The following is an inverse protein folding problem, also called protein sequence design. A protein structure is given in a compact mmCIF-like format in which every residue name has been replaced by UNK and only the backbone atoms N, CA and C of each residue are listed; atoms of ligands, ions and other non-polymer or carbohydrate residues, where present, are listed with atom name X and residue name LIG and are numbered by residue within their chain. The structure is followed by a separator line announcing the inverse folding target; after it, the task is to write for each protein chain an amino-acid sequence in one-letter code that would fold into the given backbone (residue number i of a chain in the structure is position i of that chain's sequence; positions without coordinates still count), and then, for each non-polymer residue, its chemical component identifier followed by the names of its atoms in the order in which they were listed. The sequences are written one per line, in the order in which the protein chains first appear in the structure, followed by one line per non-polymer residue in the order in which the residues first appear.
data_IF_221733991480
#
_entry.id   IF_221733991480
#
_cell.length_a   1.000
_cell.length_b   1.000
_cell.length_c   1.000
_cell.angle_alpha   90.00
_cell.angle_beta   90.00
_cell.angle_gamma   90.00
#
_symmetry.space_group_name_H-M   'P 1'
#
loop_
_entity.id
_entity.type
_entity.pdbx_description
1 polymer ?
#
# COMPACT_ATOMS: atom_id res chain seq x y z
N UNK A 1 3.62 12.86 -9.15
CA UNK A 1 4.31 11.81 -8.62
C UNK A 1 5.17 11.23 -10.36
N UNK A 2 6.16 10.63 -10.61
CA UNK A 2 6.93 10.32 -11.53
C UNK A 2 5.86 8.48 -11.42
N UNK A 3 4.70 8.15 -11.94
CA UNK A 3 4.29 6.84 -11.40
C UNK A 3 4.92 5.83 -11.75
N UNK A 4 5.31 5.78 -13.16
CA UNK A 4 5.78 4.07 -13.64
C UNK A 4 7.53 4.06 -12.34
N UNK A 5 8.17 5.25 -12.48
CA UNK A 5 9.51 5.33 -11.62
C UNK A 5 9.48 5.13 -10.08
N UNK A 6 8.54 5.46 -9.64
CA UNK A 6 7.56 5.11 -8.36
C UNK A 6 7.69 3.84 -8.43
N UNK A 7 6.81 3.19 -9.08
CA UNK A 7 6.69 1.70 -9.03
C UNK A 7 7.38 0.55 -9.16
N UNK A 8 8.53 0.86 -10.33
CA UNK A 8 9.80 0.50 -10.35
C UNK A 8 10.64 0.41 -9.03
N UNK A 9 10.95 1.64 -8.70
CA UNK A 9 11.78 1.88 -7.29
C UNK A 9 11.35 1.16 -5.95
N UNK A 10 9.76 1.05 -6.20
CA UNK A 10 9.10 0.35 -5.14
C UNK A 10 9.32 -1.46 -5.06
N UNK A 11 9.05 -1.95 -6.55
CA UNK A 11 9.37 -3.20 -6.81
C UNK A 11 10.94 -3.69 -6.69
N UNK A 12 11.74 -2.83 -6.99
CA UNK A 12 13.18 -2.93 -6.49
C UNK A 12 13.65 -3.13 -5.42
N UNK A 13 12.77 -2.21 -4.73
CA UNK A 13 13.21 -2.73 -3.15
C UNK A 13 12.45 -4.20 -2.37
N UNK A 14 11.81 -4.35 -3.03
CA UNK A 14 11.04 -5.66 -2.40
C UNK A 14 11.83 -6.76 -2.26
N UNK A 15 11.80 -7.14 -0.97
CA UNK A 15 12.93 -8.24 -0.52
C UNK A 15 12.17 -9.79 -1.24
N UNK A 16 12.58 -10.79 -1.52
CA UNK A 16 12.48 -12.43 -1.80
C UNK A 16 11.56 -13.02 -1.53
N UNK A 17 10.83 -12.35 0.04
CA UNK A 17 10.29 -13.27 0.83
C UNK A 17 8.44 -12.95 -0.05
N UNK A 18 8.25 -12.20 -0.54
CA UNK A 18 7.06 -12.56 -1.44
C UNK A 18 7.30 -11.58 -2.73
N UNK A 19 6.55 -12.60 -3.19
CA UNK A 19 6.21 -11.83 -5.37
C UNK A 19 6.14 -10.24 -4.59
N UNK A 20 7.17 -9.68 -5.58
CA UNK A 20 6.94 -8.16 -5.66
C UNK A 20 5.57 -7.63 -6.04
N UNK A 21 5.04 -8.61 -6.94
CA UNK A 21 3.75 -8.28 -7.55
C UNK A 21 2.53 -8.51 -7.02
N UNK A 22 2.62 -8.81 -5.84
CA UNK A 22 1.73 -8.52 -4.76
C UNK A 22 1.42 -7.45 -3.74
N UNK A 23 2.40 -6.46 -3.91
CA UNK A 23 2.35 -5.38 -3.30
C UNK A 23 1.44 -4.04 -3.26
N UNK A 24 0.78 -4.47 -4.51
CA UNK A 24 0.05 -3.36 -5.28
C UNK A 24 -1.48 -3.98 -5.49
N UNK A 25 -2.79 -3.78 -4.46
CA UNK A 25 -4.12 -3.79 -5.04
C UNK A 25 -4.78 -2.81 -5.75
N UNK A 26 -5.97 -3.43 -6.05
CA UNK A 26 -7.43 -2.25 -6.69
C UNK A 26 -7.81 -2.41 -5.49
N UNK A 27 -7.97 -0.98 -5.29
CA UNK A 27 -9.04 -0.04 -4.90
C UNK A 27 -10.26 0.36 -5.14
N UNK A 28 -11.43 0.05 -4.94
CA UNK A 28 -12.77 0.59 -5.95
C UNK A 28 -13.44 2.00 -5.68
N UNK A 29 -13.91 2.26 -6.15
CA UNK A 29 -14.60 3.68 -5.72
C UNK A 29 -15.28 3.95 -4.50
N UNK A 30 -15.89 2.64 -3.99
CA UNK A 30 -16.27 3.04 -2.43
C UNK A 30 -15.22 2.54 -1.25
N UNK A 31 -14.15 3.04 -1.95
CA UNK A 31 -12.75 2.39 -1.01
C UNK A 31 -12.45 0.57 -0.88
N UNK A 32 -13.40 -0.05 -1.35
CA UNK A 32 -13.30 -1.69 -0.38
C UNK A 32 -12.26 -1.96 -1.53
N UNK A 33 -11.46 -3.33 -1.06
CA UNK A 33 -10.08 -3.70 -1.37
C UNK A 33 -10.63 -4.83 -2.80
N UNK A 34 -10.40 -4.57 -3.92
CA UNK A 34 -10.57 -5.00 -4.85
C UNK A 34 -9.53 -6.52 -5.03
N UNK A 35 -8.97 -7.08 -6.34
CA UNK A 35 -7.70 -7.76 -6.86
C UNK A 35 -6.62 -7.28 -6.83
N UNK A 36 -5.70 -8.31 -5.79
CA UNK A 36 -4.46 -8.13 -5.88
C UNK A 36 -3.13 -8.77 -6.81
N UNK A 37 -4.12 -9.44 -7.69
CA UNK A 37 -3.88 -10.80 -9.06
C UNK A 37 -4.02 -9.67 -9.84
N UNK A 38 -2.95 -8.39 -9.70
CA UNK A 38 -3.09 -7.63 -10.98
C UNK A 38 -2.67 -8.49 -12.93
N UNK A 39 -1.70 -9.04 -12.70
CA UNK A 39 -1.30 -10.38 -13.69
C UNK A 39 -2.49 -10.78 -14.60
N UNK A 40 -3.77 -11.27 -13.54
CA UNK A 40 -4.92 -11.74 -14.09
C UNK A 40 -5.82 -11.18 -14.85
N UNK A 41 -6.21 -9.75 -14.45
CA UNK A 41 -6.92 -8.84 -15.49
C UNK A 41 -6.63 -8.50 -16.82
N UNK A 42 -7.27 -9.49 -17.00
CA UNK A 42 -7.16 -9.17 -18.68
C UNK A 42 -8.34 -8.53 -19.25
N UNK A 43 -9.30 -7.96 -19.08
CA UNK A 43 -10.43 -7.00 -19.09
C UNK A 43 -9.56 -5.80 -19.02
N UNK A 44 -8.32 -5.17 -18.36
CA UNK A 44 -8.02 -3.88 -18.65
C UNK A 44 -6.80 -4.00 -19.88
N UNK A 45 -6.70 -4.66 -20.71
CA UNK A 45 -6.25 -5.28 -21.88
C UNK A 45 -4.49 -5.41 -21.46
N UNK A 46 -4.29 -6.12 -20.63
CA UNK A 46 -3.83 -6.72 -20.15
C UNK A 46 -3.07 -8.07 -20.81
N UNK A 47 -1.51 -7.84 -21.58
CA UNK A 47 -0.79 -8.72 -22.35
C UNK A 47 -0.10 -9.89 -21.57
N UNK A 48 0.18 -10.50 -22.17
CA UNK A 48 1.54 -11.65 -21.12
C UNK A 48 2.71 -11.37 -20.85
N UNK A 49 3.02 -10.44 -22.20
CA UNK A 49 4.63 -10.14 -22.02
C UNK A 49 4.89 -8.72 -21.85
N UNK A 50 3.50 -8.07 -21.13
CA UNK A 50 3.56 -6.93 -20.19
C UNK A 50 4.44 -7.36 -19.56
N UNK A 51 5.61 -6.04 -18.98
CA UNK A 51 6.05 -5.99 -17.56
C UNK A 51 5.25 -5.79 -15.94
N UNK A 52 5.07 -6.12 -15.26
CA UNK A 52 4.53 -5.84 -13.96
C UNK A 52 4.20 -4.13 -13.79
N UNK A 53 4.88 -3.67 -14.02
CA UNK A 53 4.70 -2.14 -14.27
C UNK A 53 3.70 -1.55 -15.07
N UNK A 54 4.07 -1.93 -16.22
CA UNK A 54 3.17 -2.11 -17.75
C UNK A 54 1.85 -2.25 -16.98
N UNK A 55 1.51 -3.36 -16.83
CA UNK A 55 0.46 -4.14 -15.97
C UNK A 55 -0.28 -2.73 -15.30
N UNK A 56 0.55 -2.74 -13.84
CA UNK A 56 -0.40 -1.72 -13.03
C UNK A 56 -0.60 0.27 -13.74
N UNK A 57 -0.15 0.45 -14.49
CA UNK A 57 -0.25 1.31 -15.04
C UNK A 57 -1.53 0.73 -15.97
N UNK A 58 -1.76 0.01 -16.76
CA UNK A 58 -3.25 -0.36 -17.55
C UNK A 58 -4.07 -0.09 -16.66
N UNK A 59 -4.21 -0.75 -16.09
CA UNK A 59 -5.29 -1.02 -14.45
C UNK A 59 -5.31 0.75 -13.68
N UNK A 60 -4.55 1.54 -13.60
CA UNK A 60 -4.28 2.34 -12.75
C UNK A 60 -5.43 3.34 -13.77
N UNK A 61 -5.32 3.36 -15.67
CA UNK A 61 -6.23 3.90 -16.04
C UNK A 61 -7.82 4.11 -16.00
N UNK A 62 -8.15 2.83 -15.17
CA UNK A 62 -9.25 2.66 -15.11
C UNK A 62 -10.08 2.27 -12.93
N UNK A 63 -8.72 2.00 -12.65
CA UNK A 63 -9.19 2.04 -10.96
C UNK A 63 -8.38 2.45 -10.36
N UNK A 64 -8.61 2.39 -9.00
CA UNK A 64 -7.28 3.00 -7.89
C UNK A 64 -6.82 2.08 -7.75
N UNK A 65 -5.47 2.50 -7.31
CA UNK A 65 -4.39 1.38 -6.92
C UNK A 65 -4.15 2.01 -5.30
N UNK A 66 -3.93 0.73 -4.68
CA UNK A 66 -3.07 1.22 -3.25
C UNK A 66 -1.68 0.10 -3.45
N UNK A 67 -0.53 0.82 -3.35
CA UNK A 67 0.73 0.51 -3.14
C UNK A 67 0.82 0.17 -1.58
N UNK A 68 1.67 -0.45 -1.28
CA UNK A 68 2.01 -1.23 0.58
C UNK A 68 3.45 -0.26 0.28
N UNK A 69 3.59 -0.48 1.63
CA UNK A 69 4.87 0.26 2.10
C UNK A 69 5.43 -0.91 3.34
N UNK A 70 4.67 -1.28 3.91
CA UNK A 70 4.47 -1.78 4.92
C UNK A 70 3.29 -2.23 6.13
N UNK A 71 3.40 -3.06 7.28
CA UNK A 71 2.30 -3.31 8.34
C UNK A 71 2.23 -2.17 9.56
N UNK A 72 1.18 -1.44 9.82
CA UNK A 72 1.36 -0.92 11.32
C UNK A 72 0.98 -1.61 12.71
N UNK A 73 2.36 -2.40 12.11
CA UNK A 73 2.69 -3.27 14.13
C UNK A 73 2.33 -2.14 15.50
N UNK A 74 1.83 -2.13 15.77
CA UNK A 74 2.14 -0.96 17.52
C UNK A 74 2.47 -1.62 18.68
N UNK A 75 2.82 -2.86 18.76
CA UNK A 75 2.95 -3.70 19.68
C UNK A 75 4.35 -4.69 18.85
N UNK A 76 5.37 -5.24 19.60
CA UNK A 76 6.57 -6.09 19.01
C UNK A 76 6.12 -7.03 18.81
N UNK A 77 5.17 -7.57 17.62
CA UNK A 77 5.00 -8.86 17.49
C UNK A 77 5.77 -9.35 16.36
N UNK A 78 5.86 -11.19 16.94
CA UNK A 78 6.36 -12.15 15.81
C UNK A 78 5.48 -12.11 15.03
N UNK A 79 5.65 -11.66 14.25
CA UNK A 79 4.60 -11.92 13.28
C UNK A 79 4.62 -13.26 12.13
N UNK A 80 3.80 -14.21 12.76
CA UNK A 80 3.56 -15.51 12.27
C UNK A 80 2.93 -15.08 10.78
N UNK A 81 2.32 -14.08 10.61
CA UNK A 81 1.92 -14.34 8.95
C UNK A 81 2.70 -13.01 8.20
N UNK A 82 3.72 -13.94 7.63
CA UNK A 82 5.21 -13.10 6.93
C UNK A 82 4.12 -12.81 5.53
N UNK A 83 3.42 -11.37 5.47
CA UNK A 83 3.10 -10.67 4.45
C UNK A 83 3.40 -9.61 4.37
N UNK A 84 4.72 -9.28 3.59
CA UNK A 84 4.78 -7.94 2.77
C UNK A 84 5.91 -6.93 3.58
N UNK A 85 7.12 -7.72 3.97
CA UNK A 85 8.17 -6.61 4.11
C UNK A 85 9.30 -6.68 3.68
N UNK A 86 9.56 -5.11 3.37
CA UNK A 86 10.79 -4.79 3.02
C UNK A 86 11.78 -4.33 4.10
N UNK A 87 10.85 -4.58 5.39
CA UNK A 87 11.85 -4.57 6.77
C UNK A 87 10.46 -4.19 7.32
N UNK A 88 10.31 -5.10 8.43
CA UNK A 88 9.79 -4.96 9.89
C UNK A 88 9.51 -3.78 10.25
N UNK A 89 8.30 -2.79 9.82
CA UNK A 89 8.80 -1.32 10.76
C UNK A 89 8.11 -1.64 11.78
N UNK A 90 8.18 -1.98 13.24
CA UNK A 90 7.24 -1.48 14.52
C UNK A 90 7.60 -0.19 14.80
N UNK A 91 6.53 0.83 15.00
CA UNK A 91 5.85 1.81 15.09
C UNK A 91 5.62 2.41 16.79
N UNK A 92 6.42 2.36 17.62
CA UNK A 92 6.39 3.31 19.07
C UNK A 92 5.10 4.15 18.93
N UNK A 93 3.97 3.72 19.95
CA UNK A 93 3.30 5.24 19.90
C UNK A 93 3.59 5.76 21.08
N UNK A 94 3.11 6.76 21.50
CA UNK A 94 2.99 7.98 22.47
C UNK A 94 1.46 7.00 22.98
N UNK A 95 0.94 7.43 24.11
CA UNK A 95 -0.40 7.11 24.45
C UNK A 95 -1.56 7.73 23.83
N UNK A 96 -1.33 9.44 23.74
CA UNK A 96 -1.89 9.82 22.91
C UNK A 96 -2.01 9.64 21.24
N UNK A 97 -0.82 9.06 20.72
CA UNK A 97 -1.05 8.41 19.27
C UNK A 97 -1.66 7.51 19.10
N UNK A 98 -1.71 6.16 20.07
CA UNK A 98 -2.79 4.95 20.42
C UNK A 98 -3.83 5.63 20.58
N UNK A 99 -4.13 6.90 21.64
CA UNK A 99 -5.85 6.61 21.56
C UNK A 99 -6.36 7.05 20.07
N UNK A 100 -5.70 7.72 19.21
CA UNK A 100 -5.92 8.56 17.94
C UNK A 100 -5.96 7.37 16.60
N UNK A 101 -5.07 6.42 17.18
CA UNK A 101 -4.30 5.27 15.32
C UNK A 101 -4.70 3.70 16.38
N UNK A 102 -5.45 3.53 17.38
CA UNK A 102 -5.12 2.32 17.75
C UNK A 102 -6.14 1.04 17.17
N UNK A 103 -7.14 1.81 16.72
CA UNK A 103 -7.79 1.03 15.34
C UNK A 103 -7.42 0.69 14.27
N UNK A 104 -6.09 1.43 13.75
CA UNK A 104 -5.23 0.80 12.72
C UNK A 104 -4.62 -0.18 13.01
N UNK A 105 -5.04 -0.72 14.29
CA UNK A 105 -3.91 -2.26 14.35
C UNK A 105 -3.86 -3.09 13.47
N UNK A 106 -2.60 -3.53 13.10
CA UNK A 106 -2.37 -4.52 12.19
C UNK A 106 -3.21 -4.47 10.56
N UNK A 107 -3.21 -2.95 10.44
CA UNK A 107 -3.70 -3.08 8.89
C UNK A 107 -2.08 -2.63 8.05
N UNK A 108 -2.08 -2.81 6.85
CA UNK A 108 -1.02 -2.15 5.92
C UNK A 108 -1.22 -1.06 5.65
N UNK A 109 -0.07 -0.12 6.07
CA UNK A 109 -0.06 1.40 5.35
C UNK A 109 0.83 1.58 3.95
N UNK A 110 0.39 2.78 3.13
CA UNK A 110 0.88 3.03 2.26
C UNK A 110 -0.03 4.16 1.46
N UNK A 111 -0.01 4.26 0.32
CA UNK A 111 -0.39 5.08 -0.77
C UNK A 111 -1.59 4.81 -1.49
N UNK A 112 -2.58 5.61 -1.88
CA UNK A 112 -3.60 5.30 -2.70
C UNK A 112 -3.68 6.61 -3.52
N UNK A 113 -3.60 5.90 -4.98
CA UNK A 113 -3.01 6.53 -6.20
C UNK A 113 -4.80 6.83 -7.03
N UNK A 114 -5.20 7.49 -7.24
CA UNK A 114 -6.83 7.22 -7.89
C UNK A 114 -6.58 7.55 -9.31
N UNK A 115 -7.13 6.58 -9.71
CA UNK A 115 -7.44 6.67 -11.70
C UNK A 115 -7.46 8.01 -11.95
N UNK A 116 -6.63 7.91 -12.85
CA UNK A 116 -6.27 9.19 -13.72
C UNK A 116 -5.73 10.37 -12.53
N UNK A 117 -4.81 10.07 -11.94
CA UNK A 117 -4.22 11.04 -11.07
C UNK A 117 -2.64 10.79 -11.03
N UNK A 118 -2.02 11.90 -10.91
CA UNK A 118 -0.53 11.27 -10.23
C UNK A 118 -0.33 12.57 -8.83
N UNK A 119 -1.44 12.58 -8.19
CA UNK A 119 -1.09 12.58 -7.00
C UNK A 119 -1.36 11.03 -5.99
N UNK A 120 -1.86 11.32 -5.21
CA UNK A 120 -1.60 10.37 -3.64
C UNK A 120 -2.51 10.76 -2.41
N UNK A 121 -2.80 9.60 -1.89
CA UNK A 121 -3.94 9.75 0.12
C UNK A 121 -2.67 8.92 0.50
N UNK A 122 -1.97 8.99 1.80
CA UNK A 122 -1.68 8.03 2.56
C UNK A 122 -2.90 7.90 3.03
N UNK A 123 -2.60 6.26 3.74
CA UNK A 123 -4.18 5.55 4.37
C UNK A 123 -3.09 4.15 4.55
N UNK A 124 -4.12 3.41 5.44
CA UNK A 124 -3.99 2.31 5.59
C UNK A 124 -5.21 1.22 4.60
N UNK A 125 -4.91 -0.05 4.70
CA UNK A 125 -5.79 -1.21 3.71
C UNK A 125 -5.86 -2.27 4.91
N UNK A 126 -6.76 -2.67 5.06
CA UNK A 126 -6.32 -4.27 6.10
C UNK A 126 -6.18 -5.50 4.39
N UNK A 127 -4.97 -6.02 3.76
CA UNK A 127 -4.59 -6.90 3.20
C UNK A 127 -5.21 -8.30 3.14
N UNK A 128 -5.69 -8.70 4.34
CA UNK A 128 -5.93 -9.79 4.73
C UNK A 128 -7.36 -10.70 4.26
N UNK A 129 -7.28 -10.63 3.27
CA UNK A 129 -8.77 -11.61 2.41
C UNK A 129 -9.63 -12.48 3.18
N UNK A 130 -9.54 -12.66 5.02
CA UNK A 130 -10.14 -12.96 5.37
C UNK A 130 -11.48 -12.32 6.51
N UNK A 131 -11.72 -10.90 5.81
CA UNK A 131 -12.56 -9.67 6.31
C UNK A 131 -13.04 -9.27 4.89
N UNK A 132 -14.45 -9.57 5.20
CA UNK A 132 -15.35 -9.42 3.95
C UNK A 132 -15.86 -7.71 3.47
N UNK A 133 -14.76 -6.83 5.28
CA UNK A 133 -15.30 -5.20 4.99
C UNK A 133 -13.61 -4.54 4.72
N UNK A 134 -12.85 -5.24 4.26
CA UNK A 134 -11.35 -4.50 4.09
C UNK A 134 -11.83 -3.31 2.87
N UNK A 135 -11.14 -2.15 3.17
CA UNK A 135 -11.53 -1.28 3.21
C UNK A 135 -9.99 0.05 3.28
N UNK A 136 -10.12 0.64 2.29
CA UNK A 136 -8.68 1.64 2.60
C UNK A 136 -9.64 2.49 3.17
N UNK A 137 -8.68 3.22 4.49
CA UNK A 137 -8.77 4.48 5.27
C UNK A 137 -7.63 5.38 5.17
N UNK A 138 -7.92 6.93 5.23
CA UNK A 138 -7.11 7.45 4.42
C UNK A 138 -6.91 7.88 6.13
N UNK A 139 -5.32 8.01 6.37
CA UNK A 139 -4.77 8.88 7.35
C UNK A 139 -4.57 10.61 7.12
N UNK A 140 -4.99 11.24 8.25
CA UNK A 140 -4.96 12.09 8.12
C UNK A 140 -3.87 12.91 8.92
N UNK A 141 -3.45 14.20 7.84
CA UNK A 141 -2.25 14.66 8.03
C UNK A 141 -2.03 15.25 9.45
N UNK A 142 -0.96 15.11 9.94
CA UNK A 142 -0.84 15.81 10.91
C UNK A 142 0.26 15.80 11.42
N UNK A 143 1.18 16.43 12.41
CA UNK A 143 2.32 17.01 12.90
C UNK A 143 2.71 15.93 13.98
N UNK A 144 2.31 14.93 14.35
CA UNK A 144 2.85 14.02 15.06
C UNK A 144 3.96 13.01 14.49
N UNK A 145 4.64 12.22 15.63
CA UNK A 145 5.45 11.66 15.04
C UNK A 145 4.94 10.36 14.16
N UNK A 146 4.02 9.77 14.79
CA UNK A 146 3.68 9.01 13.55
C UNK A 146 3.20 9.19 12.22
N UNK A 147 2.41 9.92 11.95
CA UNK A 147 2.57 10.76 10.90
C UNK A 147 4.17 11.06 9.86
N UNK A 148 4.38 11.72 10.59
CA UNK A 148 5.85 12.06 9.98
C UNK A 148 6.76 10.79 10.06
N UNK A 149 6.62 9.58 10.75
CA UNK A 149 7.67 8.09 10.46
C UNK A 149 6.91 7.92 9.17
N UNK A 150 5.85 7.76 8.60
CA UNK A 150 4.81 7.37 7.53
C UNK A 150 5.78 8.23 6.28
N UNK A 151 5.07 9.67 6.87
CA UNK A 151 5.45 10.42 5.26
C UNK A 151 7.08 10.36 5.32
N UNK A 152 7.72 10.08 6.34
CA UNK A 152 9.79 9.77 5.61
C UNK A 152 9.75 8.54 4.35
N UNK A 153 8.87 7.45 5.44
CA UNK A 153 9.05 6.42 4.35
C UNK A 153 8.82 6.53 2.94
N UNK A 154 7.53 7.12 2.54
CA UNK A 154 6.80 6.99 1.44
C UNK A 154 7.32 8.19 0.91
N UNK A 155 7.90 9.05 0.91
CA UNK A 155 8.79 10.23 0.54
C UNK A 155 10.39 10.05 0.20
N UNK A 156 11.08 8.79 0.66
CA UNK A 156 11.98 8.12 0.64
C UNK A 156 11.84 7.08 -0.63
N UNK A 157 10.79 6.78 -0.98
CA UNK A 157 11.06 5.76 -2.01
C UNK A 157 9.79 6.50 -3.52
N UNK A 158 9.12 7.64 -3.05
CA UNK A 158 7.70 8.41 -4.49
C UNK A 158 9.36 8.88 -5.24
N UNK A 159 9.21 9.04 -6.46
CA UNK A 159 9.90 9.76 -7.46
C UNK A 159 9.32 10.86 -8.02
N UNK A 160 9.53 12.24 -7.82
CA UNK A 160 8.87 13.00 -8.77
C UNK A 160 9.15 13.59 -10.22
#
# INVERSE_FOLDING_TARGET
MNIEKSIENIVAKCDNYIDPQLAICIIRDNCTMGSNNIGELKKYGIENEDSYVEKVLKVLKHENIFITFGMLAFIPMFNECDIFSIEDKTISLSSEEFQKYGDLKEEYFGILIKKNSNDFLIGSCDLCGCKIDSSFRQIKKSEDNFYKTINNIIESNIIY
#
